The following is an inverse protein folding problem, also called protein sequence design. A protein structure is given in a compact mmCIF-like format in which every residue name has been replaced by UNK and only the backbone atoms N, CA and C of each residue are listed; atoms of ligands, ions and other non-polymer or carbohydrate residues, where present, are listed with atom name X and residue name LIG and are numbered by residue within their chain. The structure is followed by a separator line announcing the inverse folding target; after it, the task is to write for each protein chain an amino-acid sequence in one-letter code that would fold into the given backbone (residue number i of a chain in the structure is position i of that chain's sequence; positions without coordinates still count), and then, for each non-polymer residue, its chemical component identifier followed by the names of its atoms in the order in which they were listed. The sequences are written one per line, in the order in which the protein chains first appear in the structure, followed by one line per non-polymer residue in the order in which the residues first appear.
data_IF_408231692372
#
_entry.id   IF_408231692372
#
_cell.length_a   1.000
_cell.length_b   1.000
_cell.length_c   1.000
_cell.angle_alpha   90.00
_cell.angle_beta   90.00
_cell.angle_gamma   90.00
#
_symmetry.space_group_name_H-M   'P 1'
#
loop_
_entity.id
_entity.type
_entity.pdbx_description
1 polymer ?
#
# COMPACT_ATOMS: atom_id res chain seq x y z
N UNK A 1 9.23 -4.48 12.44
CA UNK A 1 8.27 -3.70 13.10
C UNK A 1 8.78 -2.31 13.44
N UNK A 2 9.22 -1.15 12.63
CA UNK A 2 9.83 0.00 12.00
C UNK A 2 9.48 0.92 12.56
N UNK A 3 10.10 2.11 12.31
CA UNK A 3 8.87 3.18 12.23
C UNK A 3 8.01 3.74 11.29
N UNK A 4 6.66 4.61 11.21
CA UNK A 4 5.72 4.67 10.51
C UNK A 4 5.92 5.15 9.10
N UNK A 5 7.32 6.16 8.65
CA UNK A 5 7.29 7.03 8.03
C UNK A 5 7.73 6.32 6.45
N UNK A 6 7.88 4.93 6.83
CA UNK A 6 8.02 4.29 5.92
C UNK A 6 7.03 3.37 5.14
N UNK A 7 6.41 2.90 6.00
CA UNK A 7 4.87 2.15 5.34
C UNK A 7 4.10 3.35 5.34
N UNK A 8 3.77 4.78 5.43
CA UNK A 8 2.62 5.57 4.87
C UNK A 8 3.93 6.30 3.66
N UNK A 9 4.31 6.87 3.44
CA UNK A 9 5.34 7.28 2.51
C UNK A 9 5.28 6.22 0.98
N UNK A 10 5.62 4.76 1.22
CA UNK A 10 5.17 3.16 0.39
C UNK A 10 3.54 3.50 0.00
N UNK A 11 2.62 4.05 1.00
CA UNK A 11 0.92 3.40 0.75
C UNK A 11 0.65 5.37 -0.29
N UNK A 12 1.43 6.19 0.21
CA UNK A 12 1.06 7.43 -0.29
C UNK A 12 1.88 7.27 -1.78
N UNK A 13 2.62 6.68 -1.97
CA UNK A 13 3.51 6.62 -3.69
C UNK A 13 2.74 5.78 -4.27
N UNK A 14 2.04 4.72 -3.58
CA UNK A 14 1.15 3.88 -4.52
C UNK A 14 0.10 3.98 -5.08
N UNK A 15 -0.83 5.42 -4.42
CA UNK A 15 -1.73 6.07 -4.93
C UNK A 15 -1.29 7.07 -5.48
N UNK A 16 -0.57 7.94 -6.03
CA UNK A 16 0.15 9.02 -6.70
C UNK A 16 -0.11 8.56 -7.84
N UNK A 17 -0.89 9.16 -9.10
CA UNK A 17 -1.32 8.70 -10.56
C UNK A 17 0.15 9.16 -11.49
N UNK A 18 0.96 10.16 -10.97
CA UNK A 18 1.71 10.73 -11.59
C UNK A 18 3.26 9.73 -11.14
N UNK A 19 3.19 9.05 -10.40
CA UNK A 19 4.25 7.99 -9.62
C UNK A 19 4.29 6.58 -10.18
N UNK A 20 2.91 6.13 -10.44
CA UNK A 20 2.68 4.85 -11.33
C UNK A 20 1.54 4.93 -12.03
N UNK A 21 1.99 4.67 -13.05
CA UNK A 21 0.95 4.43 -14.44
C UNK A 21 -0.25 3.58 -14.40
N UNK A 22 -0.43 2.85 -13.33
CA UNK A 22 -1.66 2.27 -12.77
C UNK A 22 -1.48 1.70 -10.98
N UNK A 23 -2.05 2.78 -10.41
CA UNK A 23 -1.80 3.07 -8.87
C UNK A 23 -2.50 1.89 -8.51
N UNK A 24 -1.91 1.30 -7.36
CA UNK A 24 -2.72 0.14 -6.37
C UNK A 24 -3.28 0.74 -5.22
N UNK A 25 -3.08 1.86 -4.51
CA UNK A 25 -4.13 2.28 -3.52
C UNK A 25 -5.24 3.36 -4.16
N UNK A 26 -6.09 3.15 -3.97
CA UNK A 26 -7.52 4.60 -4.01
C UNK A 26 -7.31 5.33 -2.90
N UNK A 27 -7.05 6.56 -3.09
CA UNK A 27 -7.06 7.84 -2.42
C UNK A 27 -7.92 8.63 -1.65
N UNK A 28 -7.71 9.23 -0.53
CA UNK A 28 -9.07 10.18 -0.45
C UNK A 28 -8.25 11.02 0.17
N UNK A 29 -8.10 12.39 0.02
CA UNK A 29 -7.78 13.62 0.68
C UNK A 29 -6.26 13.86 0.33
N UNK A 30 -5.40 14.85 0.68
CA UNK A 30 -4.15 15.16 -0.18
C UNK A 30 -3.04 14.17 0.31
N UNK A 31 -2.40 14.20 -1.07
CA UNK A 31 -2.14 12.98 -1.51
C UNK A 31 -0.63 13.37 -2.14
N UNK A 32 -0.28 14.42 -1.71
CA UNK A 32 0.95 15.84 -2.44
C UNK A 32 0.43 15.85 -4.10
N UNK A 33 1.25 16.34 -4.20
CA UNK A 33 1.78 16.84 -5.90
C UNK A 33 2.57 16.35 -6.57
N UNK A 34 2.99 16.73 -7.89
CA UNK A 34 3.78 16.39 -8.90
C UNK A 34 4.99 17.57 -8.45
N UNK A 35 4.94 18.74 -7.87
CA UNK A 35 5.49 19.49 -7.50
C UNK A 35 6.33 19.50 -5.84
N UNK A 36 6.39 20.16 -4.86
CA UNK A 36 7.16 20.04 -3.84
C UNK A 36 5.81 20.04 -2.54
N UNK A 37 4.50 19.71 -2.97
CA UNK A 37 3.58 19.69 -1.85
C UNK A 37 3.65 18.32 -0.92
N UNK A 38 4.06 18.03 -0.22
CA UNK A 38 3.75 16.73 0.86
C UNK A 38 2.73 15.94 0.76
N UNK A 39 2.42 14.85 1.06
CA UNK A 39 0.92 14.50 1.64
C UNK A 39 0.70 14.91 3.20
N UNK A 40 -0.65 15.39 3.19
CA UNK A 40 -1.14 15.39 4.55
C UNK A 40 -0.56 14.00 5.36
N UNK A 41 -1.08 14.84 6.80
CA UNK A 41 -1.03 13.60 7.96
C UNK A 41 -1.29 12.54 7.71
N UNK A 42 -1.67 11.08 8.26
CA UNK A 42 -2.19 9.99 7.95
C UNK A 42 -3.27 10.16 8.29
N UNK A 43 -3.55 10.54 9.42
CA UNK A 43 -5.08 10.65 10.03
C UNK A 43 -5.86 11.62 9.37
N UNK A 44 -5.62 11.83 8.09
CA UNK A 44 -6.66 13.33 7.10
C UNK A 44 -6.31 12.35 5.41
N UNK A 45 -6.23 11.35 5.53
CA UNK A 45 -5.79 10.46 4.16
C UNK A 45 -6.72 9.24 4.69
N UNK A 46 -8.05 8.86 4.00
CA UNK A 46 -8.58 7.62 3.37
C UNK A 46 -7.70 6.61 2.11
N UNK A 47 -8.12 5.81 2.06
CA UNK A 47 -7.48 4.56 1.35
C UNK A 47 -8.31 3.46 1.38
N UNK A 48 -7.76 2.96 0.27
CA UNK A 48 -8.61 1.43 -0.26
C UNK A 48 -8.09 0.64 -1.50
N UNK A 49 -7.68 -0.77 -1.41
CA UNK A 49 -7.07 -0.85 -3.00
C UNK A 49 -8.09 -0.66 -4.13
N UNK A 50 -7.26 -0.53 -4.79
CA UNK A 50 -7.89 -0.05 -6.41
C UNK A 50 -8.48 -1.83 -7.01
N UNK A 51 -9.08 -1.48 -8.36
CA UNK A 51 -9.52 -3.17 -8.86
C UNK A 51 -8.41 -3.67 -9.45
N UNK A 52 -7.26 -2.88 -9.71
CA UNK A 52 -5.92 -3.78 -10.24
C UNK A 52 -5.09 -4.31 -9.03
N UNK A 53 -4.90 -3.65 -8.02
CA UNK A 53 -4.63 -4.46 -6.85
C UNK A 53 -5.29 -5.58 -6.19
N UNK A 54 -6.71 -5.73 -6.38
CA UNK A 54 -7.30 -6.83 -6.03
C UNK A 54 -6.67 -8.08 -6.81
N UNK A 55 -7.15 -8.16 -8.28
CA UNK A 55 -6.40 -8.82 -8.71
C UNK A 55 -4.97 -9.07 -8.88
N UNK A 56 -3.93 -8.76 -7.95
CA UNK A 56 -2.56 -9.12 -7.06
C UNK A 56 -2.96 -9.92 -6.19
N UNK A 57 -4.05 -9.90 -5.38
CA UNK A 57 -4.26 -10.58 -4.29
C UNK A 57 -5.28 -11.66 -4.63
N UNK A 58 -6.07 -11.66 -5.72
CA UNK A 58 -6.47 -12.32 -6.21
C UNK A 58 -6.35 -14.29 -5.40
N UNK A 59 -7.13 -14.55 -4.59
CA UNK A 59 -7.37 -16.50 -4.89
C UNK A 59 -5.56 -16.76 -3.72
N UNK A 60 -5.23 -15.17 -2.94
CA UNK A 60 -3.88 -15.24 -2.29
C UNK A 60 -4.12 -16.56 -1.57
N UNK A 61 -5.36 -17.01 -1.06
CA UNK A 61 -5.99 -17.62 0.33
C UNK A 61 -6.28 -19.41 -0.40
N UNK A 62 -5.98 -19.56 -1.55
CA UNK A 62 -5.96 -20.72 -2.41
C UNK A 62 -4.51 -21.75 -2.65
N UNK A 63 -3.53 -21.35 -1.88
CA UNK A 63 -1.99 -21.77 -1.98
C UNK A 63 -1.51 -21.57 -3.08
N UNK A 64 -1.53 -20.50 -3.75
CA UNK A 64 -1.49 -19.94 -5.33
C UNK A 64 0.36 -19.13 -4.93
N UNK A 65 0.72 -19.20 -3.52
CA UNK A 65 1.94 -18.59 -3.56
C UNK A 65 2.51 -18.90 -2.30
N UNK A 66 3.98 -19.13 -1.80
CA UNK A 66 4.50 -19.88 -0.91
C UNK A 66 3.79 -18.56 0.10
N UNK A 67 3.84 -18.82 1.47
CA UNK A 67 4.06 -18.13 2.73
C UNK A 67 5.23 -18.11 3.45
N UNK A 68 5.42 -17.36 4.32
CA UNK A 68 6.84 -17.49 5.32
C UNK A 68 6.38 -16.81 7.09
N UNK A 69 7.10 -17.06 7.81
CA UNK A 69 6.34 -16.47 9.20
C UNK A 69 6.78 -15.19 9.06
N UNK A 70 5.37 -14.65 9.68
CA UNK A 70 6.37 -13.17 9.98
C UNK A 70 7.69 -13.00 11.17
N UNK A 71 8.12 -11.68 10.74
CA UNK A 71 8.71 -11.32 12.06
C UNK A 71 9.07 -11.79 13.47
N UNK A 72 8.18 -12.06 13.73
CA UNK A 72 7.69 -12.88 15.33
C UNK A 72 7.68 -14.41 15.57
N UNK A 73 7.27 -14.93 13.92
CA UNK A 73 6.58 -16.12 14.20
C UNK A 73 5.36 -16.46 14.20
N UNK A 74 4.87 -15.55 14.71
CA UNK A 74 3.07 -15.69 15.31
C UNK A 74 1.77 -15.93 13.97
N UNK A 75 2.55 -15.32 13.00
CA UNK A 75 1.80 -15.41 11.36
C UNK A 75 2.72 -15.35 10.22
N UNK A 76 1.91 -15.62 9.21
CA UNK A 76 2.62 -15.98 8.08
C UNK A 76 1.93 -14.56 7.02
N UNK A 77 3.30 -14.20 6.12
CA UNK A 77 3.06 -13.60 5.25
C UNK A 77 3.45 -14.18 3.87
N UNK A 78 2.91 -13.70 2.38
CA UNK A 78 3.36 -13.74 1.67
C UNK A 78 4.59 -13.32 1.02
N UNK A 79 5.57 -14.29 0.25
CA UNK A 79 7.25 -14.01 -0.01
C UNK A 79 7.38 -13.10 -1.44
#
# INVERSE_FOLDING_TARGET
PHGDIAIYGTMVRMAQPWSMRYPLVDGQGNFGSRGDDGPAAMRYTEARLTPLAMEMVRDIRENTVDFQPNYDGRTTEPV
#
